data_IF_094492146727
#
_entry.id   IF_094492146727
#
_cell.length_a   1.000
_cell.length_b   1.000
_cell.length_c   1.000
_cell.angle_alpha   90.00
_cell.angle_beta   90.00
_cell.angle_gamma   90.00
#
_symmetry.space_group_name_H-M   'P 1'
#
loop_
_entity.id
_entity.type
_entity.pdbx_description
1 polymer ?
#
# COMPACT_ATOMS: atom_id res chain seq x y z
N UNK A 1 -20.52 -0.16 0.22
CA UNK A 1 -19.13 1.16 0.91
C UNK A 1 -18.29 1.14 -0.07
N UNK A 2 -17.69 2.36 -0.95
CA UNK A 2 -16.30 2.23 -1.76
C UNK A 2 -15.27 2.28 -1.25
N UNK A 3 -14.45 1.17 -0.92
CA UNK A 3 -13.04 1.40 0.10
C UNK A 3 -12.00 2.85 -0.75
N UNK A 4 -11.71 3.53 -0.10
CA UNK A 4 -11.05 4.76 -0.48
C UNK A 4 -9.14 3.89 -0.13
N UNK A 5 -8.72 4.78 -0.85
CA UNK A 5 -7.28 4.72 -0.94
C UNK A 5 -6.97 5.39 0.11
N UNK A 6 -5.51 4.62 0.96
CA UNK A 6 -5.35 5.50 1.99
C UNK A 6 -3.87 6.27 1.90
N UNK A 7 -3.53 7.87 2.21
CA UNK A 7 -2.77 8.42 2.31
C UNK A 7 -2.03 8.95 3.06
N UNK A 8 -0.65 8.56 3.46
CA UNK A 8 -0.15 9.52 4.38
C UNK A 8 0.60 10.35 3.62
N UNK A 9 0.20 11.18 4.62
CA UNK A 9 0.86 12.76 4.16
C UNK A 9 1.69 12.79 4.81
N UNK A 10 2.95 12.97 4.92
CA UNK A 10 4.68 13.29 5.57
C UNK A 10 4.87 15.24 5.59
N UNK A 11 4.27 15.87 6.53
CA UNK A 11 4.44 16.97 5.90
C UNK A 11 4.66 17.76 7.56
N UNK A 12 5.36 18.68 7.77
CA UNK A 12 5.42 19.29 9.01
C UNK A 12 4.59 20.54 9.29
N UNK A 13 4.78 21.13 8.38
CA UNK A 13 3.62 22.65 8.25
C UNK A 13 2.20 22.23 8.44
N UNK A 14 1.56 22.67 9.66
CA UNK A 14 -0.24 22.10 9.42
C UNK A 14 -0.87 23.24 8.31
N UNK A 15 -0.74 24.09 7.85
CA UNK A 15 -1.43 24.86 6.45
C UNK A 15 -1.13 23.63 5.43
N UNK A 16 -0.07 23.61 4.86
CA UNK A 16 0.28 22.72 4.14
C UNK A 16 -0.45 21.16 4.28
N UNK A 17 -0.71 20.26 4.87
CA UNK A 17 -0.85 18.97 5.55
C UNK A 17 -2.48 19.24 5.75
N UNK A 18 -2.88 20.24 6.43
CA UNK A 18 -4.34 20.14 6.07
C UNK A 18 -4.84 20.89 4.82
N UNK A 19 -4.17 21.38 3.78
CA UNK A 19 -4.25 21.75 2.50
C UNK A 19 -4.67 20.22 1.51
N UNK A 20 -3.42 19.69 1.46
CA UNK A 20 -3.53 18.56 1.14
C UNK A 20 -4.80 17.42 1.42
N UNK A 21 -4.81 17.51 3.07
CA UNK A 21 -5.45 16.31 3.40
C UNK A 21 -6.97 17.04 2.74
N UNK A 22 -7.57 18.30 3.43
CA UNK A 22 -8.87 18.72 2.73
C UNK A 22 -8.85 17.91 1.28
N UNK A 23 -8.02 18.35 0.01
CA UNK A 23 -7.98 18.12 -0.86
C UNK A 23 -8.28 16.87 -1.34
N UNK A 24 -8.03 15.59 -0.70
CA UNK A 24 -7.43 14.32 -0.87
C UNK A 24 -8.94 13.75 -0.11
N UNK A 25 -9.52 14.05 0.64
CA UNK A 25 -10.67 14.04 1.08
C UNK A 25 -11.87 13.97 0.12
N UNK A 26 -11.63 15.17 0.11
CA UNK A 26 -13.20 15.67 -0.70
C UNK A 26 -12.85 15.13 -2.47
N UNK A 27 -11.52 13.94 -2.89
CA UNK A 27 -11.54 13.44 -4.16
C UNK A 27 -11.72 12.04 -3.74
N UNK A 28 -11.95 11.73 -2.39
CA UNK A 28 -12.41 10.10 -1.86
C UNK A 28 -11.31 9.40 -1.92
N UNK A 29 -10.21 9.84 -1.46
CA UNK A 29 -8.69 8.87 -0.37
C UNK A 29 -9.39 9.61 1.09
N UNK A 30 -8.90 8.47 2.11
CA UNK A 30 -8.40 8.09 3.26
C UNK A 30 -7.09 8.96 3.34
N UNK A 31 -6.74 9.84 4.69
CA UNK A 31 -5.64 10.75 4.68
C UNK A 31 -5.19 10.37 6.55
N UNK A 32 -4.22 10.19 6.17
CA UNK A 32 -3.30 10.17 7.85
C UNK A 32 -1.79 11.33 7.42
N UNK A 33 -1.84 12.25 8.68
CA UNK A 33 -0.91 13.33 8.76
C UNK A 33 -0.09 12.77 9.45
N UNK A 34 1.06 12.96 9.21
CA UNK A 34 2.06 13.11 10.26
C UNK A 34 3.33 14.07 9.85
N UNK A 35 3.89 14.43 10.85
CA UNK A 35 4.64 15.64 10.93
C UNK A 35 6.52 15.84 10.81
N UNK A 36 6.59 14.07 11.26
CA UNK A 36 8.13 13.67 11.47
C UNK A 36 8.72 12.73 10.59
N UNK A 37 9.84 12.62 9.93
CA UNK A 37 10.27 11.29 9.62
C UNK A 37 10.01 9.92 10.72
N UNK A 38 10.51 10.00 11.54
CA UNK A 38 10.19 8.91 12.31
C UNK A 38 8.66 8.83 12.36
N UNK A 39 7.54 9.53 12.76
CA UNK A 39 6.29 8.88 12.75
C UNK A 39 5.69 8.18 11.58
N UNK A 40 6.31 8.81 10.30
CA UNK A 40 6.11 8.26 9.01
C UNK A 40 6.55 6.46 8.55
N UNK A 41 7.51 6.52 9.50
CA UNK A 41 8.49 4.90 9.33
C UNK A 41 7.53 4.29 10.13
N UNK A 42 7.14 4.71 11.20
CA UNK A 42 6.21 3.72 11.97
C UNK A 42 5.09 3.92 11.97
N UNK A 43 4.33 4.77 10.83
CA UNK A 43 2.89 5.33 10.37
C UNK A 43 2.77 3.77 9.23
N UNK A 44 3.78 4.43 8.46
CA UNK A 44 3.37 3.37 7.18
C UNK A 44 4.27 1.60 7.65
N UNK A 45 4.52 1.43 8.74
CA UNK A 45 4.66 0.29 9.26
C UNK A 45 3.46 -0.81 9.98
N UNK A 46 2.78 0.62 10.21
CA UNK A 46 1.48 0.38 11.58
C UNK A 46 -0.05 0.26 10.61
N UNK A 47 0.19 1.26 9.90
CA UNK A 47 -1.44 1.73 9.35
C UNK A 47 -1.12 1.24 7.56
N UNK A 48 -0.68 1.04 6.90
CA UNK A 48 -0.23 0.12 5.69
C UNK A 48 -0.93 1.55 4.56
N UNK A 49 -0.38 2.44 4.76
CA UNK A 49 -0.81 3.13 3.36
C UNK A 49 -0.94 2.90 2.10
N UNK A 50 -1.26 3.41 1.21
CA UNK A 50 -1.45 2.71 -0.03
C UNK A 50 -0.29 3.51 -1.00
N UNK A 51 -0.11 4.44 -0.51
CA UNK A 51 0.21 5.85 -1.12
C UNK A 51 1.24 6.68 0.03
N UNK A 52 2.37 7.38 -0.30
CA UNK A 52 3.01 8.28 0.85
C UNK A 52 3.13 9.77 -0.14
N UNK A 53 2.77 10.90 0.64
CA UNK A 53 2.96 12.32 -0.09
C UNK A 53 4.05 12.84 1.03
N UNK A 54 5.11 13.10 0.92
CA UNK A 54 6.66 13.35 1.14
C UNK A 54 6.81 14.21 1.00
N UNK A 55 7.29 15.47 2.19
CA UNK A 55 8.35 16.76 1.86
C UNK A 55 9.35 16.05 3.00
N UNK A 56 10.08 16.65 1.67
CA UNK A 56 11.85 16.74 2.01
C UNK A 56 12.21 17.49 3.56
N UNK A 57 11.82 18.21 3.67
CA UNK A 57 12.21 19.40 4.96
C UNK A 57 11.25 19.02 6.33
N UNK A 58 11.51 18.14 6.80
CA UNK A 58 11.17 17.70 7.87
C UNK A 58 12.32 17.75 9.31
N UNK A 59 11.43 17.89 10.18
CA UNK A 59 12.36 18.75 11.32
C UNK A 59 13.00 18.12 11.98
N UNK A 60 13.16 16.73 12.24
CA UNK A 60 13.65 15.43 12.20
C UNK A 60 14.73 14.58 11.88
N UNK A 61 14.69 14.57 10.24
CA UNK A 61 15.59 14.11 9.21
C UNK A 61 15.17 14.31 7.32
N UNK A 62 15.90 14.26 6.87
CA UNK A 62 15.98 14.51 5.81
C UNK A 62 14.60 13.59 5.15
N UNK A 63 13.58 14.21 4.31
CA UNK A 63 12.48 12.98 4.01
C UNK A 63 13.44 12.06 2.78
N UNK A 64 14.83 12.75 1.98
CA UNK A 64 15.16 11.87 1.50
C UNK A 64 15.40 10.06 1.83
N UNK A 65 15.98 10.77 3.74
CA UNK A 65 16.17 9.69 4.10
C UNK A 65 14.95 8.70 4.52
N UNK A 66 13.47 9.21 4.68
CA UNK A 66 12.51 8.60 5.16
C UNK A 66 12.26 7.32 3.09
N UNK A 67 12.37 8.34 2.36
CA UNK A 67 11.91 7.64 1.02
C UNK A 67 13.53 6.76 0.65
N UNK A 68 14.73 6.67 1.40
CA UNK A 68 15.81 5.55 1.22
C UNK A 68 15.22 4.31 2.15
N UNK A 69 15.10 4.91 3.15
CA UNK A 69 14.46 3.82 4.48
C UNK A 69 13.61 2.94 3.75
N UNK A 70 11.97 3.85 3.09
CA UNK A 70 10.92 2.87 2.66
C UNK A 70 11.12 2.09 1.68
N UNK A 71 12.45 2.52 0.19
CA UNK A 71 12.81 1.98 -0.42
C UNK A 71 13.75 0.52 -0.33
N UNK A 72 13.93 0.26 0.79
CA UNK A 72 14.98 -0.94 1.33
C UNK A 72 14.10 -2.32 1.73
N UNK A 73 12.61 -1.67 1.70
CA UNK A 73 11.93 -2.55 2.08
C UNK A 73 10.05 -2.57 1.33
N UNK A 74 10.18 -1.80 0.25
CA UNK A 74 8.66 -1.31 0.27
C UNK A 74 8.81 -0.72 -1.44
N UNK A 75 8.12 -1.10 -2.25
CA UNK A 75 7.41 -0.17 -3.31
C UNK A 75 6.24 0.72 -3.42
N UNK A 76 6.12 0.99 -2.13
CA UNK A 76 4.74 1.77 -1.77
C UNK A 76 5.14 3.11 -3.03
N UNK A 77 3.85 3.78 -3.51
CA UNK A 77 4.30 4.98 -3.98
C UNK A 77 4.26 5.97 -3.76
N UNK A 78 5.34 6.80 -3.62
CA UNK A 78 6.02 8.26 -2.69
C UNK A 78 5.81 9.20 -4.10
N UNK A 79 5.10 10.34 -3.72
CA UNK A 79 5.38 11.39 -4.71
C UNK A 79 5.73 12.40 -3.28
N UNK A 80 6.50 13.24 -3.84
CA UNK A 80 7.47 13.88 -2.89
C UNK A 80 7.12 15.34 -3.14
N UNK A 81 6.99 16.32 -2.33
CA UNK A 81 6.23 17.31 -2.48
C UNK A 81 7.18 18.24 -1.80
N UNK A 82 7.86 19.08 -2.00
CA UNK A 82 8.90 19.81 -1.57
C UNK A 82 9.13 21.26 -1.91
N UNK A 83 9.43 22.39 -1.18
CA UNK A 83 10.09 23.44 -1.46
C UNK A 83 11.49 23.70 -2.76
N UNK A 84 12.03 22.50 -2.49
CA UNK A 84 13.67 22.55 -2.95
C UNK A 84 13.06 21.92 -4.64
N UNK A 85 13.99 23.35 -4.85
CA UNK A 85 13.27 23.59 -6.82
C UNK A 85 14.37 23.08 -8.04
N UNK A 86 15.81 22.52 -7.33
CA UNK A 86 16.71 22.22 -7.53
C UNK A 86 16.43 21.02 -9.02
N UNK A 87 17.16 21.03 -10.03
CA UNK A 87 17.03 19.95 -10.92
C UNK A 87 18.03 18.58 -10.19
N UNK A 88 18.72 18.88 -9.61
CA UNK A 88 19.87 17.63 -8.88
C UNK A 88 18.80 17.22 -7.74
N UNK A 89 17.72 17.92 -6.91
CA UNK A 89 16.94 17.18 -5.98
C UNK A 89 15.69 16.45 -6.45
N UNK A 90 15.54 16.78 -7.75
CA UNK A 90 14.79 16.32 -8.32
C UNK A 90 15.29 14.96 -8.61
N UNK A 91 16.29 14.56 -9.79
CA UNK A 91 16.94 13.37 -10.15
C UNK A 91 17.08 13.19 -8.93
N UNK A 92 17.58 13.14 -7.97
CA UNK A 92 18.06 12.43 -6.77
C UNK A 92 17.04 11.47 -5.74
N UNK A 93 15.87 12.20 -5.65
CA UNK A 93 14.15 11.67 -5.49
C UNK A 93 13.77 10.95 -6.54
N UNK A 94 13.94 10.54 -7.66
CA UNK A 94 13.40 10.44 -8.64
C UNK A 94 14.62 8.91 -8.71
N UNK A 95 15.56 9.14 -9.00
CA UNK A 95 16.60 7.74 -9.14
C UNK A 95 16.89 6.89 -7.52
N UNK A 96 16.02 7.60 -5.98
CA UNK A 96 16.00 6.74 -5.32
C UNK A 96 14.80 6.40 -5.53
N UNK A 97 13.95 6.26 -6.18
CA UNK A 97 12.75 5.50 -6.64
C UNK A 97 11.61 6.49 -6.07
N UNK A 98 11.47 8.15 -6.14
CA UNK A 98 10.41 8.54 -5.69
C UNK A 98 9.50 8.43 -6.94
N UNK A 99 8.06 8.20 -7.33
CA UNK A 99 7.11 7.62 -8.39
C UNK A 99 6.46 9.12 -9.18
N UNK A 100 7.17 10.83 -8.29
CA UNK A 100 6.97 11.86 -8.57
C UNK A 100 7.33 12.57 -7.97
N UNK A 101 8.06 13.82 -8.53
CA UNK A 101 8.32 15.22 -7.95
C UNK A 101 7.21 16.24 -7.89
N UNK A 102 7.15 16.68 -7.14
CA UNK A 102 6.10 18.23 -7.14
C UNK A 102 6.71 19.08 -6.24
N UNK A 103 6.84 20.39 -6.87
CA UNK A 103 7.73 21.34 -6.33
C UNK A 103 6.50 22.65 -5.66
N UNK A 104 6.74 23.10 -4.44
CA UNK A 104 5.85 24.08 -3.97
C UNK A 104 6.28 25.23 -4.05
N UNK A 105 5.36 26.31 -4.38
CA UNK A 105 3.76 25.77 -4.47
C UNK A 105 3.05 25.28 -5.98
N UNK A 106 2.24 24.87 -5.25
CA UNK A 106 1.62 23.39 -6.21
C UNK A 106 -0.02 23.62 -6.43
N UNK A 107 -0.38 23.68 -8.00
CA UNK A 107 -1.76 23.33 -8.14
C UNK A 107 -2.72 22.05 -7.62
N UNK A 108 -4.16 22.07 -6.94
CA UNK A 108 -4.21 20.86 -6.79
C UNK A 108 -4.61 19.98 -7.60
N UNK A 109 -5.08 20.45 -9.11
CA UNK A 109 -5.18 20.00 -10.42
C UNK A 109 -3.76 19.22 -10.45
N UNK A 110 -2.97 19.39 -10.34
CA UNK A 110 -1.57 19.10 -10.51
C UNK A 110 -1.44 17.94 -9.28
N UNK A 111 -1.40 18.21 -8.34
CA UNK A 111 -1.56 17.59 -7.34
C UNK A 111 -2.12 16.11 -7.34
N UNK A 112 -3.17 16.01 -7.20
CA UNK A 112 -4.27 15.16 -7.97
C UNK A 112 -3.84 14.45 -9.36
N UNK A 113 -3.24 15.04 -10.25
CA UNK A 113 -3.26 13.93 -11.54
C UNK A 113 -1.71 13.26 -11.06
N UNK A 114 -0.82 13.45 -10.43
CA UNK A 114 0.60 12.91 -9.96
C UNK A 114 -0.04 11.88 -8.95
N UNK A 115 -0.67 11.76 -7.99
CA UNK A 115 -1.48 11.23 -7.25
C UNK A 115 -1.60 10.20 -7.66
N UNK A 116 -3.19 10.39 -8.72
CA UNK A 116 -3.73 9.58 -9.98
C UNK A 116 -2.83 8.58 -10.53
N UNK A 117 -1.54 9.08 -11.09
CA UNK A 117 -0.36 8.23 -11.94
C UNK A 117 0.42 7.10 -11.18
N UNK A 118 0.73 7.91 -10.21
CA UNK A 118 1.13 6.95 -9.27
C UNK A 118 0.77 5.83 -8.45
N UNK A 119 -0.38 6.02 -7.87
CA UNK A 119 -1.39 4.96 -7.50
C UNK A 119 -1.47 3.84 -8.92
N UNK A 120 -1.74 4.62 -10.44
CA UNK A 120 -2.05 3.97 -11.84
C UNK A 120 -0.97 2.72 -11.69
N UNK A 121 0.16 3.89 -11.85
CA UNK A 121 1.27 2.90 -12.12
C UNK A 121 1.69 1.55 -10.98
N UNK A 122 1.38 1.89 -9.84
CA UNK A 122 1.80 0.32 -8.89
C UNK A 122 0.90 -0.59 -9.35
N UNK A 123 -0.46 -0.12 -9.19
CA UNK A 123 -1.76 -1.08 -9.97
C UNK A 123 -1.32 -1.97 -11.26
N UNK A 124 -0.47 -1.26 -12.24
CA UNK A 124 -0.30 -1.73 -13.47
C UNK A 124 1.20 -2.18 -13.09
N UNK A 125 1.94 -2.00 -12.73
CA UNK A 125 3.40 -2.36 -12.07
C UNK A 125 3.60 -3.35 -10.96
N UNK A 126 2.85 -4.63 -10.91
CA UNK A 126 3.52 -5.54 -10.25
C UNK A 126 4.91 -5.97 -11.00
N UNK A 127 5.96 -6.11 -10.01
CA UNK A 127 7.72 -6.30 -10.71
C UNK A 127 7.20 -7.41 -11.54
N UNK A 128 7.86 -7.59 -12.35
CA UNK A 128 8.44 -8.41 -13.64
C UNK A 128 9.15 -9.72 -12.61
N UNK A 129 8.24 -10.25 -12.27
CA UNK A 129 8.88 -12.05 -11.46
C UNK A 129 8.36 -11.83 -10.17
N UNK A 130 6.94 -13.64 -10.72
CA UNK A 130 6.71 -14.13 -9.61
C UNK A 130 5.37 -14.42 -8.96
N UNK A 131 4.13 -13.08 -9.59
CA UNK A 131 2.73 -13.62 -9.18
C UNK A 131 2.65 -13.96 -10.11
N UNK A 132 2.46 -13.82 -11.94
CA UNK A 132 2.40 -14.22 -12.52
C UNK A 132 1.58 -15.56 -12.85
N UNK A 133 -0.08 -15.45 -12.16
CA UNK A 133 -0.73 -16.30 -12.54
C UNK A 133 -1.57 -15.64 -12.88
N UNK A 134 -1.50 -16.18 -14.70
CA UNK A 134 -2.44 -15.63 -15.63
C UNK A 134 -3.81 -16.35 -14.91
N UNK A 135 -5.03 -15.58 -15.38
CA UNK A 135 -6.29 -16.46 -14.96
C UNK A 135 -6.66 -16.44 -13.88
N UNK A 136 -7.93 -16.56 -13.25
CA UNK A 136 -8.60 -16.97 -12.30
C UNK A 136 -8.48 -18.01 -11.58
N UNK A 137 -8.74 -17.68 -9.87
CA UNK A 137 -8.68 -18.77 -8.85
C UNK A 137 -10.09 -18.75 -8.36
N UNK A 138 -10.70 -19.73 -7.99
CA UNK A 138 -12.31 -19.75 -7.67
C UNK A 138 -12.07 -20.53 -6.13
N UNK A 139 -12.79 -19.73 -5.20
CA UNK A 139 -12.98 -21.07 -4.08
C UNK A 139 -14.56 -20.47 -3.27
N UNK A 140 -15.41 -21.11 -3.81
CA UNK A 140 -16.65 -20.38 -3.17
C UNK A 140 -17.21 -19.35 -4.16
N UNK A 141 -17.50 -18.18 -3.38
CA UNK A 141 -17.89 -17.11 -3.82
C UNK A 141 -17.11 -15.76 -3.98
N UNK A 142 -15.55 -16.49 -3.70
CA UNK A 142 -14.32 -16.18 -4.01
C UNK A 142 -13.38 -16.04 -4.85
N UNK A 143 -13.40 -15.25 -5.72
CA UNK A 143 -12.57 -14.82 -7.29
C UNK A 143 -11.71 -14.29 -7.26
N UNK A 144 -10.70 -15.03 -7.55
CA UNK A 144 -9.55 -13.51 -7.32
C UNK A 144 -9.11 -13.87 -9.20
N UNK A 145 -9.00 -12.44 -9.65
CA UNK A 145 -9.08 -12.15 -11.19
C UNK A 145 -7.08 -11.44 -11.29
N UNK A 146 -6.61 -12.55 -11.64
CA UNK A 146 -4.78 -12.30 -11.23
C UNK A 146 -4.72 -11.13 -12.30
N UNK A 147 -5.72 -11.58 -13.92
CA UNK A 147 -5.31 -10.23 -14.95
C UNK A 147 -5.50 -8.92 -14.79
N UNK A 148 -6.90 -8.72 -14.00
CA UNK A 148 -7.44 -7.54 -13.67
C UNK A 148 -7.11 -6.94 -12.40
N UNK A 149 -6.29 -7.90 -11.53
CA UNK A 149 -5.53 -7.51 -10.37
C UNK A 149 -6.83 -6.79 -9.37
N UNK A 150 -7.55 -7.74 -9.50
CA UNK A 150 -9.11 -7.53 -8.37
C UNK A 150 -9.53 -8.90 -7.98
N UNK A 151 -10.20 -8.81 -6.47
CA UNK A 151 -10.74 -9.54 -6.12
C UNK A 151 -12.37 -9.55 -5.94
N UNK A 152 -13.27 -10.71 -6.73
CA UNK A 152 -14.67 -10.43 -6.09
C UNK A 152 -15.37 -11.64 -5.23
N UNK A 153 -16.19 -10.77 -4.93
CA UNK A 153 -17.09 -11.56 -3.96
C UNK A 153 -18.66 -11.98 -4.26
N UNK A 154 -19.22 -13.05 -4.57
CA UNK A 154 -20.51 -13.26 -5.80
C UNK A 154 -20.30 -12.10 -6.97
N UNK A 155 -19.14 -12.50 -7.44
CA UNK A 155 -18.89 -11.19 -8.78
C UNK A 155 -19.37 -9.87 -8.69
N UNK A 156 -19.24 -9.21 -7.33
CA UNK A 156 -18.86 -8.05 -7.40
C UNK A 156 -17.96 -7.95 -6.61
N UNK A 157 -16.78 -6.63 -7.24
CA UNK A 157 -15.67 -6.32 -6.65
C UNK A 157 -15.53 -5.88 -5.16
N UNK A 158 -15.03 -6.52 -4.20
CA UNK A 158 -14.72 -6.75 -3.08
C UNK A 158 -13.72 -5.57 -2.25
N UNK A 159 -13.42 -4.59 -3.07
CA UNK A 159 -12.81 -3.33 -3.05
C UNK A 159 -11.53 -3.20 -2.17
N UNK A 160 -10.70 -4.29 -2.83
CA UNK A 160 -9.72 -4.11 -1.94
C UNK A 160 -8.44 -3.34 -2.30
N UNK A 161 -7.71 -3.08 -1.57
CA UNK A 161 -6.53 -2.09 -1.36
C UNK A 161 -5.37 -2.72 -2.42
N UNK A 162 -4.47 -2.24 -2.53
CA UNK A 162 -3.34 -3.01 -3.61
C UNK A 162 -2.53 -3.63 -2.55
N UNK A 163 -2.12 -3.59 -1.34
CA UNK A 163 -1.43 -4.41 -0.30
C UNK A 163 -2.37 -5.47 0.35
N UNK A 164 -3.68 -5.25 0.20
CA UNK A 164 -4.80 -6.09 0.50
C UNK A 164 -4.35 -7.35 -0.44
N UNK A 165 -4.91 -6.52 -1.91
CA UNK A 165 -4.98 -7.59 -2.89
C UNK A 165 -3.92 -8.39 -3.37
N UNK A 166 -2.39 -7.83 -2.98
CA UNK A 166 -1.09 -8.60 -3.13
C UNK A 166 -1.17 -9.66 -1.99
N UNK A 167 -1.85 -9.61 -0.92
CA UNK A 167 -1.96 -10.65 0.27
C UNK A 167 -2.65 -11.55 -0.61
N UNK A 168 -4.03 -11.12 -0.54
CA UNK A 168 -5.14 -12.45 -1.22
C UNK A 168 -4.21 -13.14 -2.49
N UNK A 169 -3.60 -12.34 -3.54
CA UNK A 169 -3.51 -12.86 -4.68
C UNK A 169 -2.03 -13.60 -4.15
N UNK A 170 -1.36 -13.85 -3.21
CA UNK A 170 -0.03 -14.99 -2.77
C UNK A 170 -0.44 -15.49 -2.32
N UNK A 171 -1.55 -16.06 -1.30
CA UNK A 171 -2.59 -16.26 -0.45
C UNK A 171 -3.26 -17.67 -1.52
N UNK A 172 -3.75 -17.07 -2.45
CA UNK A 172 -4.59 -17.99 -3.49
C UNK A 172 -3.32 -18.15 -4.86
N UNK A 173 -2.66 -17.70 -4.50
CA UNK A 173 -1.23 -19.12 -5.64
C UNK A 173 -0.70 -20.01 -4.69
N UNK A 174 -0.69 -19.97 -3.41
CA UNK A 174 -0.57 -21.16 -2.66
C UNK A 174 -1.31 -21.33 -1.99
N UNK A 175 -2.71 -21.35 -2.36
CA UNK A 175 -4.06 -21.93 -1.62
C UNK A 175 -3.69 -23.65 -1.13
N UNK A 176 -4.67 -23.69 -0.31
CA UNK A 176 -4.53 -25.42 0.50
C UNK A 176 -2.85 -25.58 1.39
N UNK A 177 -2.03 -24.44 1.02
CA UNK A 177 -0.68 -24.42 1.60
C UNK A 177 -0.60 -23.26 2.58
N UNK A 178 -0.16 -23.50 4.12
CA UNK A 178 -0.31 -22.42 5.06
C UNK A 178 1.74 -21.97 4.68
N UNK A 179 1.44 -20.19 4.39
CA UNK A 179 2.52 -19.43 4.26
C UNK A 179 2.48 -18.74 5.56
N UNK A 180 3.69 -19.00 5.62
CA UNK A 180 4.47 -18.38 7.21
C UNK A 180 4.66 -16.63 7.29
N UNK A 181 4.28 -16.16 8.42
CA UNK A 181 4.35 -14.43 8.33
C UNK A 181 5.32 -13.97 7.70
N UNK A 182 6.78 -15.04 8.25
CA UNK A 182 7.60 -14.21 7.53
C UNK A 182 8.24 -14.12 6.02
N UNK A 183 6.81 -15.49 5.38
CA UNK A 183 7.29 -15.83 3.81
C UNK A 183 6.61 -14.61 3.12
N UNK A 184 5.21 -14.26 3.84
CA UNK A 184 4.89 -13.50 3.34
C UNK A 184 5.01 -12.02 3.55
N UNK A 185 5.72 -11.59 4.66
CA UNK A 185 6.30 -10.24 4.65
C UNK A 185 7.55 -10.30 3.95
N UNK A 186 8.33 -11.50 3.58
CA UNK A 186 9.35 -10.68 2.80
C UNK A 186 9.24 -11.06 1.30
N UNK A 187 8.36 -11.80 0.86
CA UNK A 187 7.52 -12.06 -0.66
C UNK A 187 6.85 -10.23 -0.45
N UNK A 188 6.26 -10.17 -0.29
CA UNK A 188 5.25 -8.74 -0.39
C UNK A 188 6.07 -7.51 -0.45
N UNK A 189 7.37 -7.43 0.90
CA UNK A 189 7.47 -6.13 1.36
C UNK A 189 9.64 -6.44 0.98
N UNK A 190 9.78 -7.12 0.75
CA UNK A 190 11.37 -7.75 0.60
C UNK A 190 12.01 -8.21 1.58
N UNK A 191 13.07 -8.39 1.23
CA UNK A 191 13.80 -9.42 2.13
C UNK A 191 14.71 -8.56 3.03
N UNK A 192 14.52 -7.59 3.11
CA UNK A 192 15.27 -6.43 4.77
C UNK A 192 13.64 -6.54 5.42
N UNK A 193 12.45 -6.74 4.87
CA UNK A 193 11.42 -6.13 5.73
C UNK A 193 11.52 -6.35 7.42
N UNK A 194 11.33 -5.64 8.15
CA UNK A 194 10.79 -6.04 9.48
C UNK A 194 10.15 -7.24 9.76
N UNK A 195 10.00 -8.35 10.56
CA UNK A 195 9.37 -9.38 10.53
C UNK A 195 8.28 -9.31 12.29
N UNK A 196 7.81 -7.89 11.75
CA UNK A 196 7.09 -7.57 12.60
C UNK A 196 5.66 -7.82 12.11
N UNK A 197 5.06 -8.83 12.59
CA UNK A 197 3.74 -9.41 11.95
C UNK A 197 2.44 -8.11 11.91
N UNK A 198 2.93 -7.01 12.96
CA UNK A 198 1.52 -6.06 13.16
C UNK A 198 1.28 -5.36 11.79
N UNK A 199 1.56 -5.22 10.64
CA UNK A 199 1.48 -4.62 9.34
C UNK A 199 0.32 -6.37 8.48
N UNK A 200 0.77 -7.49 8.69
CA UNK A 200 0.31 -8.21 8.03
C UNK A 200 -1.67 -8.92 8.88
N UNK A 201 -1.47 -8.32 10.59
CA UNK A 201 -2.04 -8.47 11.04
C UNK A 201 -3.57 -7.40 11.40
N UNK A 202 -2.55 -6.54 10.67
CA UNK A 202 -4.01 -5.43 10.20
C UNK A 202 -4.44 -5.60 8.92
N UNK A 203 -3.66 -6.11 7.75
CA UNK A 203 -4.32 -5.61 7.10
C UNK A 203 -5.58 -7.34 6.99
N UNK A 204 -4.84 -8.19 7.41
CA UNK A 204 -5.52 -9.44 7.59
C UNK A 204 -6.95 -9.43 8.56
N UNK A 205 -7.21 -8.25 9.28
CA UNK A 205 -8.61 -7.70 9.64
C UNK A 205 -9.51 -7.19 8.95
N UNK A 206 -8.73 -6.24 8.40
CA UNK A 206 -9.01 -5.11 6.95
C UNK A 206 -9.57 -6.34 5.70
N UNK A 207 -8.83 -6.98 5.36
CA UNK A 207 -8.98 -8.29 4.19
C UNK A 207 -10.19 -9.05 4.90
N UNK A 208 -10.69 -9.41 6.17
CA UNK A 208 -11.29 -10.65 6.78
C UNK A 208 -12.80 -9.61 6.60
N UNK A 209 -12.81 -8.63 6.83
CA UNK A 209 -14.28 -7.59 7.10
C UNK A 209 -14.57 -7.54 5.44
N UNK A 210 -14.04 -7.56 4.28
CA UNK A 210 -14.19 -7.49 2.88
C UNK A 210 -14.80 -8.83 2.01
N UNK A 211 -14.06 -10.00 2.40
CA UNK A 211 -14.45 -10.81 1.80
C UNK A 211 -14.73 -12.05 2.63
N UNK A 212 -14.67 -12.07 3.89
CA UNK A 212 -15.68 -13.22 4.99
C UNK A 212 -17.04 -13.03 5.13
N UNK A 213 -18.03 -13.29 5.37
CA UNK A 213 -19.50 -13.40 5.43
C UNK A 213 -19.25 -13.12 7.26
N UNK A 214 -18.46 -13.66 7.83
CA UNK A 214 -18.34 -13.54 9.35
C UNK A 214 -16.39 -13.55 9.50
N UNK A 215 -16.13 -12.13 9.78
CA UNK A 215 -14.57 -11.85 9.70
C UNK A 215 -14.19 -12.70 11.26
N UNK A 216 -14.90 -13.33 12.33
CA UNK A 216 -14.48 -14.05 13.35
C UNK A 216 -14.55 -15.39 13.06
N UNK A 217 -14.99 -16.16 12.22
CA UNK A 217 -15.25 -17.33 11.79
C UNK A 217 -14.69 -17.36 10.16
N UNK A 218 -13.63 -17.24 9.40
CA UNK A 218 -13.26 -17.49 8.26
C UNK A 218 -13.53 -18.44 7.93
N UNK A 219 -14.26 -18.19 6.34
CA UNK A 219 -14.44 -19.20 5.46
C UNK A 219 -13.80 -19.61 4.11
N UNK A 220 -12.77 -18.38 4.03
CA UNK A 220 -11.71 -18.22 3.03
C UNK A 220 -10.15 -18.34 3.70
N UNK A 221 -9.47 -17.00 4.18
CA UNK A 221 -8.10 -17.42 4.94
C UNK A 221 -8.37 -17.96 6.13
N UNK A 222 -7.77 -18.66 6.70
CA UNK A 222 -7.78 -19.52 7.81
C UNK A 222 -6.50 -18.68 8.54
N UNK A 223 -6.39 -18.25 9.63
CA UNK A 223 -5.19 -18.39 10.89
C UNK A 223 -4.73 -19.71 11.37
N UNK A 224 -3.60 -19.95 10.86
CA UNK A 224 -2.67 -20.84 11.71
C UNK A 224 -1.88 -20.47 12.59
N UNK A 225 -2.18 -20.40 14.05
CA UNK A 225 -1.71 -19.72 15.08
C UNK A 225 -0.50 -20.08 15.19
N UNK A 226 0.47 -19.00 15.51
CA UNK A 226 1.92 -19.03 16.00
C UNK A 226 2.94 -19.31 14.12
N UNK A 227 2.44 -19.66 13.19
CA UNK A 227 2.95 -20.14 12.04
C UNK A 227 2.35 -18.94 10.74
N UNK A 228 0.77 -18.63 10.27
CA UNK A 228 0.62 -17.82 8.85
C UNK A 228 -0.39 -17.97 8.85
N UNK A 229 -1.29 -17.76 8.03
CA UNK A 229 -2.19 -17.83 7.08
C UNK A 229 -2.27 -18.86 5.89
N UNK A 230 -3.53 -19.41 5.99
CA UNK A 230 -4.14 -20.56 4.57
C UNK A 230 -4.64 -20.21 4.03
N UNK A 231 -5.00 -19.60 2.47
CA UNK A 231 -5.86 -19.68 1.84
C UNK A 231 -6.89 -21.53 1.56
N UNK A 232 -7.90 -21.11 1.59
CA UNK A 232 -8.75 -22.23 1.21
C UNK A 232 -8.50 -23.32 -0.34
N UNK A 233 -8.83 -24.24 -0.29
CA UNK A 233 -8.47 -24.62 -1.90
C UNK A 233 -8.99 -24.27 -2.67
N UNK A 234 -9.10 -24.17 -3.92
CA UNK A 234 -10.30 -23.86 -5.17
C UNK A 234 -10.44 -25.26 -5.39
N UNK A 235 -11.88 -24.91 -5.94
CA UNK A 235 -13.18 -25.55 -6.41
C UNK A 235 -12.47 -26.03 -7.56
#
# INVERSE_FOLDING_TARGET
MKIKDKVLIVEDEQSISNFISMILTANGYDTIIVRSGEEALTMIASHCPDMIVLDLGLPDMDGMEVLKSVRKWSNLPVVVVSARNHEHDKVEALDYGADDYLVKPFGTSELLARIRTAIRHTRTALPNGEIAQSGKFVTGDLTIDYDKHQVLMNGQNAGLTVNEYKIVALLGKYAGKVLTYDFIIRELWGPKAKTDNQILRVNMANIRRKIEPTPGNPQYIFTEVGVGYRMREGD
#
